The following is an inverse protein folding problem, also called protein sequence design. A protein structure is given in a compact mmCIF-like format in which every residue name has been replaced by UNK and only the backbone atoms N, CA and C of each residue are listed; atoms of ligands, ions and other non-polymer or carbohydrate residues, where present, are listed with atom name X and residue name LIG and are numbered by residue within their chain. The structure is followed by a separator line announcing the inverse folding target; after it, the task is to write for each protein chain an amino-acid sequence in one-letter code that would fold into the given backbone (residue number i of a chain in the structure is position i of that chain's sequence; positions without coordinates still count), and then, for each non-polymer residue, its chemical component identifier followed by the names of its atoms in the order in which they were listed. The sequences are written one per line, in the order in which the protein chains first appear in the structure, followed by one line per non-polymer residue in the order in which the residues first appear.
data_IF_741553993772
#
_entry.id   IF_741553993772
#
_cell.length_a   1.000
_cell.length_b   1.000
_cell.length_c   1.000
_cell.angle_alpha   90.00
_cell.angle_beta   90.00
_cell.angle_gamma   90.00
#
_symmetry.space_group_name_H-M   'P 1'
#
loop_
_entity.id
_entity.type
_entity.pdbx_description
1 polymer ?
#
# COMPACT_ATOMS: atom_id res chain seq x y z
N UNK A 1 -13.42 1.78 -64.45
CA UNK A 1 -12.93 0.79 -64.37
C UNK A 1 -14.03 0.22 -63.37
N UNK A 2 -14.80 -0.33 -63.10
CA UNK A 2 -15.52 -1.26 -64.42
C UNK A 2 -16.58 -1.02 -64.34
N UNK A 3 -17.28 -0.20 -64.88
CA UNK A 3 -19.09 -0.35 -65.62
C UNK A 3 -20.15 -0.98 -64.67
N UNK A 4 -21.45 -0.53 -64.79
CA UNK A 4 -22.43 0.71 -65.38
C UNK A 4 -23.61 0.44 -64.77
N UNK A 5 -24.57 1.55 -64.82
CA UNK A 5 -24.55 2.88 -65.40
C UNK A 5 -25.29 3.71 -64.42
N UNK A 6 -26.16 5.15 -65.18
CA UNK A 6 -26.75 5.71 -64.44
C UNK A 6 -28.36 6.49 -65.04
N UNK A 7 -29.19 6.10 -64.57
CA UNK A 7 -30.41 7.27 -65.01
C UNK A 7 -32.06 6.26 -65.23
N UNK A 8 -33.01 6.84 -65.01
CA UNK A 8 -33.49 7.69 -64.83
C UNK A 8 -34.75 8.02 -64.21
N UNK A 9 -34.97 9.61 -63.94
CA UNK A 9 -36.19 9.40 -62.80
C UNK A 9 -37.81 10.41 -64.36
N UNK A 10 -38.69 9.77 -62.45
CA UNK A 10 -40.18 11.05 -62.81
C UNK A 10 -41.24 10.07 -64.39
N UNK A 11 -42.27 10.59 -63.67
CA UNK A 11 -44.00 10.79 -64.21
C UNK A 11 -44.39 9.68 -64.01
N UNK A 12 -45.68 10.00 -64.25
CA UNK A 12 -46.63 11.20 -62.81
C UNK A 12 -48.56 10.52 -63.52
N UNK A 13 -49.56 10.60 -62.81
CA UNK A 13 -50.81 10.56 -62.98
C UNK A 13 -51.33 8.97 -63.20
N UNK A 14 -53.09 8.80 -62.48
CA UNK A 14 -53.73 9.27 -61.75
C UNK A 14 -55.42 8.91 -61.85
N UNK A 15 -56.33 8.67 -60.95
CA UNK A 15 -57.27 7.86 -60.91
C UNK A 15 -57.49 6.24 -61.31
N UNK A 16 -58.61 5.54 -60.45
CA UNK A 16 -60.21 6.06 -60.25
C UNK A 16 -59.97 5.12 -58.84
N UNK A 17 -60.43 5.23 -57.77
CA UNK A 17 -61.85 5.15 -57.08
C UNK A 17 -62.57 3.88 -57.57
N UNK A 18 -63.23 2.96 -56.46
CA UNK A 18 -64.31 3.61 -55.52
C UNK A 18 -64.54 2.20 -54.79
N UNK A 19 -64.88 1.97 -53.75
CA UNK A 19 -65.45 2.36 -52.29
C UNK A 19 -66.07 1.39 -51.93
N UNK A 20 -65.74 1.30 -50.36
CA UNK A 20 -66.95 1.27 -48.75
C UNK A 20 -65.44 0.90 -47.99
N UNK A 21 -65.74 1.61 -46.52
CA UNK A 21 -65.25 1.88 -45.49
C UNK A 21 -66.36 0.78 -44.17
N UNK A 22 -64.90 0.67 -43.10
CA UNK A 22 -65.37 0.02 -42.05
C UNK A 22 -64.67 0.85 -41.07
N UNK A 23 -64.81 1.84 -40.22
CA UNK A 23 -63.74 2.37 -39.32
C UNK A 23 -64.13 1.73 -37.82
N UNK A 24 -62.95 0.71 -37.59
CA UNK A 24 -62.81 0.40 -36.49
C UNK A 24 -61.81 1.17 -35.71
N UNK A 25 -62.26 2.18 -34.96
CA UNK A 25 -60.72 3.02 -34.34
C UNK A 25 -61.24 1.90 -32.77
N UNK A 26 -60.28 0.91 -33.03
CA UNK A 26 -59.75 0.37 -31.69
C UNK A 26 -58.74 0.72 -31.26
N UNK A 27 -59.26 1.65 -29.99
CA UNK A 27 -58.26 2.87 -29.39
C UNK A 27 -57.95 1.38 -27.99
N UNK A 28 -56.89 0.76 -28.12
CA UNK A 28 -56.99 -0.50 -27.40
C UNK A 28 -55.71 0.53 -26.74
N UNK A 29 -56.00 1.21 -26.11
CA UNK A 29 -54.82 1.72 -24.54
C UNK A 29 -55.36 0.61 -23.35
N UNK A 30 -55.23 -0.81 -23.57
CA UNK A 30 -55.12 -1.20 -22.35
C UNK A 30 -53.93 -0.35 -21.20
N UNK A 31 -54.25 -0.40 -20.46
CA UNK A 31 -52.64 0.74 -18.99
C UNK A 31 -52.17 -0.49 -19.35
N UNK A 32 -50.47 0.07 -19.84
CA UNK A 32 -49.47 -0.47 -19.31
C UNK A 32 -49.65 -0.54 -17.86
N UNK A 33 -49.70 -2.03 -17.65
CA UNK A 33 -49.45 -2.71 -16.25
C UNK A 33 -48.15 -2.39 -15.54
N UNK A 34 -48.38 -1.40 -14.29
CA UNK A 34 -47.29 -0.84 -13.60
C UNK A 34 -46.23 -1.68 -13.16
N UNK A 35 -45.10 -1.45 -13.38
CA UNK A 35 -44.08 -2.02 -12.65
C UNK A 35 -44.37 -2.18 -10.75
N UNK A 36 -43.85 -3.46 -10.64
CA UNK A 36 -43.66 -3.26 -9.02
C UNK A 36 -42.34 -4.04 -8.71
N UNK A 37 -41.62 -4.26 -9.47
CA UNK A 37 -39.88 -4.88 -9.73
C UNK A 37 -38.93 -4.22 -9.49
N UNK A 38 -38.26 -4.10 -8.19
CA UNK A 38 -37.45 -3.25 -8.12
C UNK A 38 -35.87 -3.44 -9.20
N UNK A 39 -35.53 -2.03 -10.20
CA UNK A 39 -34.18 -2.90 -10.46
C UNK A 39 -33.02 -3.10 -9.72
N UNK A 40 -32.35 -4.11 -10.71
CA UNK A 40 -31.06 -4.18 -10.51
C UNK A 40 -29.60 -3.83 -10.29
N UNK A 41 -29.53 -2.76 -9.05
CA UNK A 41 -28.54 -2.13 -8.87
C UNK A 41 -26.91 -2.93 -8.65
N UNK A 42 -25.79 -2.86 -9.41
CA UNK A 42 -24.59 -3.67 -9.11
C UNK A 42 -23.45 -2.91 -9.23
N UNK A 43 -22.24 -3.03 -8.30
CA UNK A 43 -21.42 -1.93 -8.26
C UNK A 43 -19.66 -2.92 -8.06
N UNK A 44 -19.43 -2.77 -8.92
CA UNK A 44 -18.34 -3.97 -9.31
C UNK A 44 -16.94 -2.89 -8.04
N UNK A 45 -16.13 -3.79 -8.33
CA UNK A 45 -15.28 -2.87 -7.29
C UNK A 45 -15.25 -2.20 -5.75
N UNK A 46 -15.80 -2.64 -4.86
CA UNK A 46 -16.30 -1.92 -3.78
C UNK A 46 -15.66 -1.37 -2.79
N UNK A 47 -14.14 -1.44 -3.15
CA UNK A 47 -13.49 -0.46 -2.72
C UNK A 47 -12.42 -0.02 -3.79
N UNK A 48 -12.59 1.44 -3.76
CA UNK A 48 -11.60 2.14 -5.08
C UNK A 48 -10.44 2.91 -3.91
N UNK A 49 -9.08 2.66 -4.30
CA UNK A 49 -7.98 3.38 -3.85
C UNK A 49 -7.38 4.06 -4.77
N UNK A 50 -6.81 5.91 -4.25
CA UNK A 50 -6.47 6.46 -5.46
C UNK A 50 -5.80 7.28 -4.33
N UNK A 51 -4.91 7.93 -5.80
CA UNK A 51 -4.15 9.11 -4.53
C UNK A 51 -4.77 10.88 -4.34
N UNK A 52 -4.82 12.06 -4.08
CA UNK A 52 -5.17 13.06 -4.37
C UNK A 52 -4.54 13.49 -5.35
N UNK A 53 -5.14 14.07 -6.94
CA UNK A 53 -5.03 14.51 -8.06
C UNK A 53 -5.42 13.43 -8.68
N UNK A 54 -5.50 12.22 -8.43
CA UNK A 54 -5.61 10.97 -9.30
C UNK A 54 -6.72 10.97 -10.03
N UNK A 55 -7.19 10.65 -11.21
CA UNK A 55 -8.79 11.11 -12.24
C UNK A 55 -9.16 9.55 -11.28
N UNK A 56 -10.72 10.10 -10.46
CA UNK A 56 -11.51 9.17 -10.53
C UNK A 56 -13.41 9.02 -11.20
N UNK A 57 -13.23 7.98 -11.60
CA UNK A 57 -14.90 8.00 -12.25
C UNK A 57 -15.70 6.92 -11.10
N UNK A 58 -16.81 7.80 -10.47
CA UNK A 58 -17.51 7.46 -9.63
C UNK A 58 -18.91 6.34 -10.13
N UNK A 59 -18.50 6.40 -11.72
CA UNK A 59 -19.37 5.26 -12.59
C UNK A 59 -19.00 4.31 -13.10
N UNK A 60 -17.55 3.91 -12.93
CA UNK A 60 -16.50 3.12 -13.37
C UNK A 60 -16.98 1.79 -12.22
N UNK A 61 -17.56 0.30 -13.76
CA UNK A 61 -18.13 -0.72 -12.89
C UNK A 61 -19.46 -0.43 -12.19
N UNK A 62 -20.10 0.46 -12.59
CA UNK A 62 -21.18 0.69 -11.88
C UNK A 62 -22.49 0.65 -12.67
N UNK A 63 -23.55 -0.06 -12.58
CA UNK A 63 -24.48 -0.68 -13.91
C UNK A 63 -26.60 -0.63 -13.09
N UNK A 64 -26.84 -0.68 -13.97
CA UNK A 64 -28.62 -0.42 -13.30
C UNK A 64 -29.59 -1.39 -14.12
N UNK A 65 -30.52 -2.55 -13.94
CA UNK A 65 -30.83 -3.14 -15.22
C UNK A 65 -32.34 -3.26 -14.39
N UNK A 66 -33.53 -3.41 -15.41
CA UNK A 66 -34.64 -3.20 -14.53
C UNK A 66 -35.04 -4.40 -16.30
N UNK A 67 -36.50 -4.78 -15.84
CA UNK A 67 -37.29 -5.96 -16.01
C UNK A 67 -38.06 -5.27 -17.13
N UNK A 68 -38.53 -3.98 -17.52
CA UNK A 68 -39.53 -3.57 -18.50
C UNK A 68 -38.91 -2.38 -19.19
N UNK A 69 -37.75 -1.64 -18.40
CA UNK A 69 -36.68 -1.01 -19.11
C UNK A 69 -35.67 -0.65 -19.75
N UNK A 70 -35.17 -2.21 -18.98
CA UNK A 70 -33.91 -2.30 -19.73
C UNK A 70 -32.59 -1.61 -19.14
N UNK A 71 -31.73 -0.87 -19.80
CA UNK A 71 -30.71 -0.46 -19.29
C UNK A 71 -30.99 1.06 -18.46
N UNK A 72 -31.19 1.10 -17.10
CA UNK A 72 -31.06 2.22 -16.59
C UNK A 72 -30.00 2.80 -16.03
N UNK A 73 -28.69 2.42 -16.20
CA UNK A 73 -27.52 2.93 -15.20
C UNK A 73 -27.22 4.46 -15.70
N UNK A 74 -28.15 5.28 -16.46
CA UNK A 74 -28.28 6.33 -16.64
C UNK A 74 -28.85 7.07 -15.61
N UNK A 75 -29.82 6.53 -14.35
CA UNK A 75 -30.62 7.21 -14.08
C UNK A 75 -30.06 6.77 -12.20
N UNK A 76 -28.83 6.48 -12.18
CA UNK A 76 -27.95 5.92 -11.22
C UNK A 76 -27.98 7.45 -10.28
N UNK A 77 -28.44 7.69 -9.13
CA UNK A 77 -27.74 8.77 -8.42
C UNK A 77 -26.81 8.42 -6.92
N UNK A 78 -25.94 9.26 -6.76
CA UNK A 78 -24.69 9.02 -5.89
C UNK A 78 -24.76 9.90 -4.50
N UNK A 79 -25.20 9.61 -3.35
CA UNK A 79 -25.00 10.33 -2.30
C UNK A 79 -23.28 10.33 -2.19
N UNK A 80 -22.56 11.17 -1.97
CA UNK A 80 -21.42 11.83 -1.94
C UNK A 80 -21.29 12.65 -1.31
N UNK A 81 -22.03 13.05 -0.17
CA UNK A 81 -22.13 14.30 0.83
C UNK A 81 -21.04 14.25 1.48
N UNK A 82 -20.08 13.20 1.86
CA UNK A 82 -19.61 13.07 2.74
C UNK A 82 -17.86 13.40 2.21
N UNK A 83 -18.02 12.59 0.86
CA UNK A 83 -17.10 12.64 -0.11
C UNK A 83 -16.06 13.78 -0.31
N UNK A 84 -14.39 14.01 -0.32
CA UNK A 84 -13.68 14.72 -0.39
C UNK A 84 -12.90 14.62 -1.15
N UNK A 85 -12.51 14.06 -2.81
CA UNK A 85 -11.46 13.69 -3.30
C UNK A 85 -9.80 14.86 -3.12
N UNK A 86 -10.17 15.87 -2.43
CA UNK A 86 -8.98 16.96 -2.14
C UNK A 86 -8.70 16.53 -0.71
N UNK A 87 -8.42 15.51 0.11
CA UNK A 87 -8.30 15.44 1.55
C UNK A 87 -8.44 13.75 1.31
N UNK A 88 -7.03 13.43 2.13
CA UNK A 88 -6.58 11.90 2.88
C UNK A 88 -7.85 11.72 3.85
N UNK A 89 -8.29 10.30 3.21
CA UNK A 89 -9.71 9.66 4.25
C UNK A 89 -10.41 8.61 3.45
N UNK A 90 -10.84 8.16 4.31
CA UNK A 90 -12.04 6.84 3.66
C UNK A 90 -13.10 7.53 3.74
N UNK A 91 -14.02 7.62 2.73
CA UNK A 91 -15.14 8.01 2.45
C UNK A 91 -16.23 6.81 1.96
N UNK A 92 -17.30 7.12 2.07
CA UNK A 92 -18.50 6.12 1.74
C UNK A 92 -19.29 6.49 0.25
N UNK A 93 -19.48 6.42 -0.14
CA UNK A 93 -20.66 6.74 -1.32
C UNK A 93 -21.49 5.49 -1.20
N UNK A 94 -22.90 6.17 -1.78
CA UNK A 94 -23.98 5.70 -1.57
C UNK A 94 -24.46 5.72 -3.25
N UNK A 95 -24.64 4.29 -3.82
CA UNK A 95 -25.36 4.45 -4.98
C UNK A 95 -27.07 4.24 -5.21
N UNK A 96 -28.21 5.21 -5.57
CA UNK A 96 -29.49 4.68 -5.49
C UNK A 96 -30.03 4.48 -7.15
N UNK A 97 -31.19 3.50 -7.29
CA UNK A 97 -31.28 3.50 -8.41
C UNK A 97 -32.92 3.52 -8.35
N UNK A 98 -34.19 3.82 -8.58
CA UNK A 98 -35.65 3.87 -9.15
C UNK A 98 -35.91 3.94 -10.69
N UNK A 99 -36.68 3.26 -10.53
CA UNK A 99 -37.51 3.08 -12.08
C UNK A 99 -38.38 3.94 -12.55
N UNK A 100 -39.08 4.08 -13.61
CA UNK A 100 -39.98 5.09 -13.64
C UNK A 100 -41.09 4.84 -12.97
N UNK A 101 -41.70 3.80 -12.43
CA UNK A 101 -42.65 3.01 -11.54
C UNK A 101 -42.95 3.61 -10.03
N UNK A 102 -41.59 3.76 -10.04
CA UNK A 102 -41.25 4.27 -8.44
C UNK A 102 -40.67 3.03 -7.43
N UNK A 103 -40.44 1.71 -8.50
CA UNK A 103 -39.70 0.79 -7.02
C UNK A 103 -38.16 1.10 -7.49
N UNK A 104 -37.56 1.12 -6.21
CA UNK A 104 -36.24 1.43 -5.85
C UNK A 104 -35.19 0.45 -5.08
N UNK A 105 -33.95 0.20 -6.33
CA UNK A 105 -33.32 -0.81 -5.55
C UNK A 105 -32.98 -0.84 -3.96
N UNK A 106 -31.93 -1.96 -3.94
CA UNK A 106 -31.37 -2.05 -2.58
C UNK A 106 -30.12 -0.90 -2.39
N UNK A 107 -30.15 0.10 -1.96
CA UNK A 107 -28.39 0.74 -1.83
C UNK A 107 -27.40 0.03 -1.74
N UNK A 108 -26.23 0.67 -2.84
CA UNK A 108 -25.13 -0.23 -2.57
C UNK A 108 -24.11 0.74 -2.08
N UNK A 109 -23.12 0.71 -1.64
CA UNK A 109 -21.65 1.12 -0.86
C UNK A 109 -20.54 0.80 -1.76
N UNK A 110 -19.76 2.11 -1.67
CA UNK A 110 -18.42 1.98 -2.03
C UNK A 110 -17.79 2.73 -1.35
N UNK A 111 -16.72 2.50 -0.72
CA UNK A 111 -15.47 2.81 -0.15
C UNK A 111 -14.68 3.47 -1.28
N UNK A 112 -14.48 4.28 -1.03
CA UNK A 112 -13.42 5.57 -1.59
C UNK A 112 -12.39 5.53 -0.61
N UNK A 113 -11.17 5.10 -0.86
CA UNK A 113 -9.74 5.93 0.19
C UNK A 113 -8.76 6.39 -1.06
N UNK A 114 -9.52 8.03 -0.20
CA UNK A 114 -8.43 8.78 -0.89
C UNK A 114 -7.22 8.86 0.00
N UNK A 115 -6.32 8.78 -0.99
CA UNK A 115 -4.65 8.89 -0.04
C UNK A 115 -4.26 10.02 -0.69
N UNK A 116 -4.23 10.81 0.73
CA UNK A 116 -3.54 12.04 0.55
C UNK A 116 -2.01 12.40 0.86
N UNK A 117 -1.42 12.34 -0.45
CA UNK A 117 -0.28 13.35 -0.07
C UNK A 117 -0.15 14.28 0.42
N UNK A 118 -0.04 14.07 1.62
CA UNK A 118 0.74 14.93 2.80
C UNK A 118 2.28 14.88 2.70
N UNK A 119 2.75 15.19 1.51
CA UNK A 119 4.20 15.23 1.18
C UNK A 119 5.03 15.54 2.58
N UNK A 120 6.11 14.75 3.69
CA UNK A 120 6.51 15.14 4.27
C UNK A 120 7.88 16.03 4.20
N UNK A 121 8.02 16.04 2.75
CA UNK A 121 8.99 17.16 2.05
C UNK A 121 8.63 18.60 2.26
N UNK A 122 7.27 18.46 2.37
CA UNK A 122 6.47 20.11 2.79
C UNK A 122 6.54 19.75 4.44
N UNK A 123 6.65 19.22 4.96
CA UNK A 123 7.03 19.52 6.37
C UNK A 123 7.87 20.77 6.46
N UNK A 124 7.98 21.71 7.66
CA UNK A 124 9.53 22.29 7.46
C UNK A 124 10.61 21.65 8.76
N UNK A 125 11.46 21.33 8.13
CA UNK A 125 12.95 21.16 9.11
C UNK A 125 12.51 21.91 10.10
N UNK A 126 12.62 21.30 11.90
CA UNK A 126 12.76 21.41 12.53
C UNK A 126 14.16 20.92 13.32
N UNK A 127 15.57 22.30 13.37
CA UNK A 127 16.76 22.14 13.92
C UNK A 127 16.68 22.00 15.34
N UNK A 128 15.80 22.77 15.77
CA UNK A 128 16.08 23.44 17.07
C UNK A 128 16.35 22.85 18.38
N UNK A 129 16.22 22.66 19.48
CA UNK A 129 16.14 22.32 20.67
C UNK A 129 14.24 22.17 20.90
N UNK A 130 13.72 20.90 20.86
CA UNK A 130 12.22 20.63 21.56
C UNK A 130 12.61 21.07 23.39
N UNK A 131 11.52 21.70 23.85
CA UNK A 131 11.27 22.50 24.77
C UNK A 131 10.98 20.70 25.95
N UNK A 132 11.52 20.43 26.81
CA UNK A 132 10.91 18.87 27.52
C UNK A 132 11.30 17.90 26.67
N UNK A 133 11.86 17.58 25.45
CA UNK A 133 12.39 16.67 24.73
C UNK A 133 12.82 15.18 25.49
N UNK A 134 12.27 14.36 25.15
CA UNK A 134 12.90 13.14 25.76
C UNK A 134 14.34 12.40 25.44
N UNK A 135 15.14 12.22 26.05
CA UNK A 135 16.40 11.47 25.35
C UNK A 135 16.18 10.06 25.49
N UNK A 136 16.87 9.35 23.93
CA UNK A 136 16.73 8.08 23.76
C UNK A 136 17.30 6.99 25.28
N UNK A 137 16.50 6.12 25.34
CA UNK A 137 17.39 5.22 26.13
C UNK A 137 18.18 4.11 25.79
N UNK A 138 19.36 3.13 26.95
CA UNK A 138 19.77 2.22 26.24
C UNK A 138 18.84 0.95 25.83
N UNK A 139 19.12 0.19 25.18
CA UNK A 139 18.30 -0.93 24.90
C UNK A 139 18.98 -2.41 24.58
N UNK A 140 18.86 -3.57 25.16
CA UNK A 140 19.37 -4.94 25.12
C UNK A 140 19.18 -4.91 23.66
N UNK A 141 19.97 -6.18 23.21
CA UNK A 141 20.21 -7.06 22.11
C UNK A 141 18.53 -8.16 22.24
N UNK A 142 17.63 -8.03 21.81
CA UNK A 142 16.89 -8.95 21.70
C UNK A 142 17.24 -9.97 20.53
N UNK A 143 17.30 -11.36 21.20
CA UNK A 143 17.73 -12.31 20.85
C UNK A 143 17.06 -12.43 19.40
N UNK A 144 17.31 -13.15 18.20
CA UNK A 144 16.96 -13.90 17.13
C UNK A 144 17.27 -13.72 15.83
N UNK A 145 18.87 -12.68 15.16
CA UNK A 145 18.49 -12.02 14.08
C UNK A 145 19.94 -10.99 14.41
N UNK A 146 20.13 -10.91 12.87
CA UNK A 146 21.49 -10.06 12.99
C UNK A 146 20.98 -9.05 12.76
N UNK A 147 20.83 -7.55 13.19
CA UNK A 147 20.57 -6.39 12.92
C UNK A 147 21.13 -4.94 13.47
N UNK A 148 21.06 -3.91 12.43
CA UNK A 148 21.26 -2.85 13.35
C UNK A 148 19.98 -1.84 13.40
N UNK A 149 19.75 -1.46 14.95
CA UNK A 149 18.41 -0.84 15.09
C UNK A 149 18.96 0.60 15.88
N UNK A 150 18.35 1.73 14.79
CA UNK A 150 18.34 2.97 15.70
C UNK A 150 16.99 3.25 15.67
N UNK A 151 16.70 3.98 17.01
CA UNK A 151 15.32 4.13 17.76
C UNK A 151 15.25 5.08 18.57
N UNK A 152 14.37 6.09 18.80
CA UNK A 152 13.94 6.98 19.40
C UNK A 152 13.94 7.04 21.20
N UNK A 153 13.61 8.05 21.69
CA UNK A 153 13.24 8.04 23.24
C UNK A 153 11.29 7.95 22.73
N UNK A 154 10.59 7.02 23.91
CA UNK A 154 9.17 7.29 24.05
C UNK A 154 8.96 8.81 23.79
N UNK A 155 8.66 9.91 23.40
CA UNK A 155 8.30 10.58 23.06
C UNK A 155 6.87 11.05 22.35
N UNK A 156 5.99 12.55 22.28
CA UNK A 156 5.24 12.73 21.56
C UNK A 156 5.21 12.73 20.15
N UNK A 157 5.97 11.55 19.68
CA UNK A 157 6.60 11.24 17.56
C UNK A 157 5.17 10.84 17.50
N UNK A 158 4.72 11.22 15.98
CA UNK A 158 4.05 11.18 15.07
C UNK A 158 4.37 10.25 14.38
N UNK A 159 5.56 9.70 13.67
CA UNK A 159 5.90 9.19 12.99
C UNK A 159 7.18 9.11 12.71
N UNK A 160 7.98 8.22 11.79
CA UNK A 160 9.35 8.57 11.14
C UNK A 160 9.19 7.87 9.69
N UNK A 161 9.72 8.88 9.23
CA UNK A 161 10.61 9.19 7.84
C UNK A 161 12.14 8.16 7.22
N UNK A 162 12.23 7.84 6.20
CA UNK A 162 13.94 7.78 5.87
C UNK A 162 13.63 7.77 4.02
N UNK A 163 14.54 8.05 3.77
CA UNK A 163 15.07 8.23 2.11
C UNK A 163 16.05 6.76 2.14
N UNK A 164 15.89 5.89 1.71
CA UNK A 164 16.65 4.84 1.24
C UNK A 164 17.31 4.04 -0.04
N UNK A 165 18.43 4.08 -0.41
CA UNK A 165 18.64 3.08 -1.79
C UNK A 165 18.74 1.86 -1.31
N UNK A 166 18.09 1.01 -1.42
CA UNK A 166 18.26 -0.71 -1.01
C UNK A 166 19.18 -1.27 -1.36
N UNK A 167 19.46 -1.88 -0.37
CA UNK A 167 21.12 -2.65 -0.59
C UNK A 167 20.84 -3.90 -0.73
N UNK A 168 21.87 -4.36 -1.63
CA UNK A 168 22.43 -5.62 -2.04
C UNK A 168 22.13 -6.82 -1.52
N UNK A 169 22.26 -8.24 -1.37
CA UNK A 169 22.31 -9.18 -0.54
C UNK A 169 22.43 -10.48 -1.09
N UNK A 170 23.12 -11.11 -0.17
CA UNK A 170 23.82 -12.80 -0.37
C UNK A 170 22.83 -13.62 0.40
N UNK A 171 22.04 -14.80 -0.09
CA UNK A 171 21.71 -15.45 1.35
C UNK A 171 22.77 -16.88 1.15
N UNK A 172 22.29 -17.66 2.50
CA UNK A 172 22.99 -18.41 2.81
C UNK A 172 22.71 -20.65 2.21
N UNK A 173 23.31 -20.64 0.91
CA UNK A 173 23.23 -21.74 0.60
C UNK A 173 23.17 -22.56 1.75
N UNK A 174 23.58 -22.99 2.82
CA UNK A 174 24.36 -23.49 3.77
C UNK A 174 22.88 -23.63 4.94
N UNK A 175 22.13 -22.43 4.48
CA UNK A 175 20.85 -22.13 5.45
C UNK A 175 19.12 -22.30 4.60
N UNK A 176 19.24 -23.11 3.21
CA UNK A 176 18.45 -23.08 2.75
C UNK A 176 18.17 -24.80 3.45
N UNK A 177 16.62 -24.76 3.90
CA UNK A 177 15.74 -25.53 4.30
C UNK A 177 14.45 -25.34 3.91
N UNK A 178 14.01 -26.75 3.85
CA UNK A 178 12.29 -27.00 3.04
C UNK A 178 11.87 -25.83 2.52
N UNK A 179 12.72 -25.83 1.27
CA UNK A 179 11.71 -25.03 0.24
C UNK A 179 12.31 -22.90 0.74
N UNK A 180 12.99 -22.74 1.36
CA UNK A 180 13.35 -21.22 1.72
C UNK A 180 14.71 -20.87 2.08
N UNK A 181 15.43 -19.92 1.74
CA UNK A 181 16.54 -19.61 3.55
C UNK A 181 15.85 -19.45 4.54
N UNK A 182 16.67 -19.72 5.44
CA UNK A 182 16.33 -19.55 6.89
C UNK A 182 16.98 -18.24 6.91
N UNK A 183 17.57 -17.37 6.53
CA UNK A 183 18.12 -16.05 7.00
C UNK A 183 17.64 -15.37 5.59
N UNK A 184 16.70 -13.92 5.99
CA UNK A 184 15.67 -13.06 5.57
C UNK A 184 16.10 -11.79 5.41
N UNK A 185 16.84 -11.07 4.68
CA UNK A 185 17.00 -9.82 4.79
C UNK A 185 15.83 -9.02 4.43
N UNK A 186 15.79 -7.90 5.73
CA UNK A 186 14.66 -7.00 5.63
C UNK A 186 14.85 -5.54 6.02
N UNK A 187 14.31 -4.71 6.07
CA UNK A 187 14.16 -3.31 6.14
C UNK A 187 13.11 -2.89 6.45
N UNK A 188 13.20 -2.45 7.51
CA UNK A 188 11.63 -1.46 8.78
C UNK A 188 11.53 -0.72 9.81
N UNK A 189 10.69 -0.13 9.76
CA UNK A 189 10.17 0.96 10.13
C UNK A 189 9.20 0.69 11.37
N UNK A 190 8.91 1.27 12.34
CA UNK A 190 7.82 0.90 13.21
C UNK A 190 8.24 1.64 14.40
N UNK A 191 7.35 0.73 15.36
CA UNK A 191 7.64 2.05 16.87
C UNK A 191 6.72 0.92 18.09
N UNK A 192 7.15 1.40 19.09
CA UNK A 192 6.15 0.45 20.68
C UNK A 192 5.42 2.39 21.26
N UNK A 193 4.41 1.68 21.15
CA UNK A 193 3.23 2.74 22.23
C UNK A 193 3.00 2.03 23.18
N UNK A 194 2.00 1.34 23.01
CA UNK A 194 1.17 0.55 24.43
C UNK A 194 1.50 -1.45 23.84
N UNK A 195 2.25 -1.39 22.42
CA UNK A 195 2.75 -2.72 21.55
C UNK A 195 3.81 -2.18 20.81
N UNK A 196 4.53 -3.48 20.27
CA UNK A 196 5.31 -2.54 19.06
C UNK A 196 4.34 -3.36 17.88
N UNK A 197 5.46 -2.91 17.32
CA UNK A 197 4.42 -2.53 15.48
C UNK A 197 5.72 -2.47 14.49
N UNK A 198 6.31 -3.12 13.41
CA UNK A 198 7.03 -3.16 12.48
C UNK A 198 6.46 -3.33 11.08
N UNK A 199 6.74 -2.05 10.21
CA UNK A 199 6.05 -1.66 8.88
C UNK A 199 7.47 -1.85 7.58
N UNK A 200 7.18 -2.17 6.70
CA UNK A 200 8.13 -1.72 5.43
C UNK A 200 8.25 -2.71 4.92
N UNK A 201 9.77 -3.21 4.73
CA UNK A 201 10.12 -3.93 3.36
C UNK A 201 10.60 -5.17 4.02
N UNK A 202 10.40 -6.79 3.28
CA UNK A 202 10.78 -7.80 3.75
C UNK A 202 11.50 -8.40 2.17
N UNK A 203 12.52 -9.25 2.10
CA UNK A 203 12.82 -10.35 1.30
C UNK A 203 11.58 -11.40 1.06
N UNK A 204 10.70 -11.62 0.10
CA UNK A 204 9.50 -11.60 0.23
C UNK A 204 9.34 -12.65 -1.16
N UNK A 205 8.78 -13.85 -1.57
CA UNK A 205 8.79 -15.07 -2.94
C UNK A 205 8.02 -13.81 -3.72
N UNK A 206 8.18 -14.17 -5.30
CA UNK A 206 8.20 -13.51 -6.48
C UNK A 206 7.54 -14.41 -7.30
N UNK A 207 6.25 -13.90 -8.32
CA UNK A 207 5.67 -14.55 -9.33
C UNK A 207 6.60 -14.45 -10.48
N UNK A 208 7.31 -15.38 -11.18
CA UNK A 208 7.85 -15.61 -12.47
C UNK A 208 7.07 -15.44 -13.75
N UNK A 209 7.24 -15.01 -14.86
CA UNK A 209 6.76 -14.43 -16.14
C UNK A 209 5.60 -16.00 -16.49
N UNK A 210 6.47 -17.24 -16.46
CA UNK A 210 5.34 -18.42 -16.44
C UNK A 210 4.20 -18.33 -15.37
N UNK A 211 3.86 -17.22 -14.12
CA UNK A 211 3.05 -17.48 -13.37
C UNK A 211 3.63 -18.33 -12.39
N UNK A 212 4.19 -19.19 -12.15
CA UNK A 212 4.52 -19.88 -10.73
C UNK A 212 5.38 -19.05 -10.03
N UNK A 213 5.11 -19.50 -8.83
CA UNK A 213 6.31 -18.83 -7.99
C UNK A 213 7.61 -18.74 -7.40
N UNK A 214 8.60 -17.98 -6.89
CA UNK A 214 9.34 -18.05 -6.84
C UNK A 214 9.96 -18.95 -5.74
N UNK A 215 11.23 -20.00 -5.93
CA UNK A 215 11.71 -21.17 -4.85
C UNK A 215 12.17 -20.56 -3.76
N UNK A 216 12.32 -19.15 -3.99
CA UNK A 216 12.68 -18.61 -2.36
C UNK A 216 12.62 -17.05 -2.90
N UNK A 217 12.69 -16.36 -1.72
CA UNK A 217 12.72 -15.05 -1.20
C UNK A 217 13.24 -14.04 -2.24
N UNK A 218 13.21 -13.38 -2.82
CA UNK A 218 14.09 -12.67 -3.74
C UNK A 218 13.22 -11.04 -4.25
N UNK A 219 12.72 -10.55 -3.55
CA UNK A 219 12.05 -9.15 -4.10
C UNK A 219 11.89 -8.49 -2.45
N UNK A 220 12.30 -7.46 -1.96
CA UNK A 220 11.70 -6.70 -1.62
C UNK A 220 9.89 -5.86 -1.42
N UNK A 221 9.16 -6.74 -0.60
CA UNK A 221 7.89 -6.19 -0.93
C UNK A 221 7.66 -5.91 0.49
N UNK A 222 5.87 -4.90 0.51
CA UNK A 222 5.80 -4.56 1.85
C UNK A 222 4.79 -5.68 2.57
N UNK A 223 5.24 -5.62 4.07
CA UNK A 223 4.78 -6.26 5.33
C UNK A 223 4.59 -4.73 6.40
N UNK A 224 3.80 -5.45 7.35
CA UNK A 224 3.11 -4.79 8.43
C UNK A 224 2.75 -6.25 9.21
N UNK A 225 3.63 -5.64 10.38
CA UNK A 225 3.64 -6.56 11.77
C UNK A 225 2.48 -5.92 12.94
N UNK A 226 2.03 -6.29 13.57
CA UNK A 226 1.03 -5.20 14.68
C UNK A 226 0.59 -6.59 16.20
N UNK A 227 0.72 -6.06 16.99
CA UNK A 227 0.16 -6.52 18.06
C UNK A 227 -1.30 -6.24 18.91
N UNK A 228 -1.95 -6.58 19.06
CA UNK A 228 -3.24 -6.29 19.44
C UNK A 228 -4.32 -7.44 19.20
N UNK A 229 -4.92 -6.93 20.67
CA UNK A 229 -6.40 -7.70 20.85
C UNK A 229 -7.88 -7.30 20.05
N UNK A 230 -7.79 -6.51 19.60
CA UNK A 230 -9.15 -5.84 18.84
C UNK A 230 -8.93 -5.68 17.96
N UNK A 231 -9.89 -5.34 16.78
CA UNK A 231 -9.84 -4.55 14.76
C UNK A 231 -8.23 -5.58 14.45
N UNK A 232 -8.45 -6.77 14.81
CA UNK A 232 -7.64 -7.87 13.85
C UNK A 232 -8.01 -7.70 12.55
N UNK A 233 -7.54 -7.75 11.32
CA UNK A 233 -7.85 -7.83 10.04
C UNK A 233 -7.84 -9.52 9.50
N UNK A 234 -7.68 -9.99 10.00
CA UNK A 234 -7.22 -11.70 9.78
C UNK A 234 -8.41 -12.12 8.92
N UNK A 235 -7.25 -12.95 7.82
CA UNK A 235 -8.17 -13.03 6.40
C UNK A 235 -7.09 -13.42 5.35
N UNK A 236 -7.24 -14.47 4.44
CA UNK A 236 -6.97 -14.42 2.92
C UNK A 236 -6.84 -13.18 2.00
N UNK A 237 -6.46 -13.24 1.22
CA UNK A 237 -6.45 -12.30 0.02
C UNK A 237 -8.18 -12.31 -0.50
N UNK A 238 -8.68 -13.10 -0.35
CA UNK A 238 -10.30 -12.73 -0.74
C UNK A 238 -11.22 -12.08 0.18
N UNK A 239 -10.66 -11.97 1.17
CA UNK A 239 -11.44 -10.82 2.30
C UNK A 239 -10.71 -9.67 2.48
N UNK A 240 -9.59 -9.15 1.59
CA UNK A 240 -8.69 -8.09 0.89
C UNK A 240 -9.26 -7.94 0.13
N UNK A 241 -10.49 -8.08 -1.04
CA UNK A 241 -10.08 -7.52 -2.54
C UNK A 241 -9.08 -7.79 -3.59
N UNK A 242 -8.18 -8.90 -2.76
CA UNK A 242 -7.08 -9.30 -3.86
C UNK A 242 -5.90 -8.72 -3.49
N UNK A 243 -6.16 -8.14 -2.57
CA UNK A 243 -4.63 -6.73 -2.59
C UNK A 243 -3.96 -7.02 -1.65
N UNK A 244 -4.18 -7.84 -0.28
CA UNK A 244 -3.27 -8.42 1.23
C UNK A 244 -3.28 -9.51 1.72
N UNK A 245 -2.94 -9.83 2.28
CA UNK A 245 -3.21 -11.24 3.27
C UNK A 245 -3.09 -11.31 4.69
N UNK A 246 -3.90 -11.10 5.61
CA UNK A 246 -3.41 -11.30 7.48
C UNK A 246 -3.78 -12.24 8.09
N UNK A 247 -2.56 -12.95 8.85
CA UNK A 247 -2.36 -14.42 9.52
C UNK A 247 -2.30 -13.36 10.94
N UNK A 248 -2.79 -14.31 12.09
CA UNK A 248 -2.42 -14.13 13.27
C UNK A 248 -2.43 -15.24 13.86
N UNK A 249 -1.02 -14.60 14.99
CA UNK A 249 -0.50 -15.46 15.96
C UNK A 249 -0.70 -15.22 17.34
N UNK A 250 -2.45 -15.52 17.91
CA UNK A 250 -2.57 -14.84 19.19
C UNK A 250 -3.06 -13.45 19.11
N UNK A 251 -2.50 -12.70 19.56
CA UNK A 251 -1.91 -10.88 18.95
C UNK A 251 -1.11 -10.72 18.43
N UNK A 252 -0.34 -11.72 17.83
CA UNK A 252 0.43 -10.76 17.02
C UNK A 252 -0.06 -11.31 15.64
N UNK A 253 0.23 -9.97 14.91
CA UNK A 253 -0.70 -10.12 13.40
C UNK A 253 0.06 -9.36 12.10
N UNK A 254 0.32 -10.46 10.69
CA UNK A 254 1.28 -9.79 10.01
C UNK A 254 0.41 -9.77 8.77
N UNK A 255 0.31 -8.43 8.20
CA UNK A 255 -0.47 -7.87 6.92
C UNK A 255 1.19 -8.35 5.75
N UNK A 256 0.77 -9.14 4.85
CA UNK A 256 1.47 -9.17 3.62
C UNK A 256 0.80 -8.86 1.97
N UNK A 257 1.33 -8.06 1.41
CA UNK A 257 0.58 -7.48 -0.11
C UNK A 257 0.15 -8.95 -0.77
N UNK A 258 0.22 -8.48 -2.16
CA UNK A 258 -0.34 -10.22 -2.98
C UNK A 258 0.75 -9.77 -3.55
N UNK A 259 1.44 -11.39 -4.20
CA UNK A 259 2.22 -11.28 -4.69
C UNK A 259 2.39 -10.94 -6.46
N UNK A 260 1.01 -11.09 -7.31
CA UNK A 260 0.83 -10.85 -8.50
C UNK A 260 1.09 -9.26 -8.81
N UNK A 261 1.05 -8.33 -7.60
CA UNK A 261 1.41 -6.91 -7.79
C UNK A 261 2.71 -6.49 -7.76
N UNK A 262 3.60 -7.16 -9.09
CA UNK A 262 4.84 -6.92 -9.49
C UNK A 262 5.43 -5.34 -9.37
N UNK A 263 4.59 -4.14 -9.39
CA UNK A 263 4.60 -3.13 -9.10
C UNK A 263 5.21 -2.69 -7.80
N UNK A 264 4.84 -3.73 -6.93
CA UNK A 264 4.98 -3.74 -5.43
C UNK A 264 6.64 -4.42 -5.02
N UNK A 265 7.54 -4.96 -6.14
CA UNK A 265 8.52 -5.35 -6.34
C UNK A 265 9.69 -4.88 -6.09
N UNK A 266 10.33 -3.88 -4.78
CA UNK A 266 11.40 -3.39 -4.77
C UNK A 266 12.82 -4.07 -4.47
N UNK A 267 13.58 -3.91 -5.68
CA UNK A 267 14.61 -4.31 -5.35
C UNK A 267 15.85 -4.03 -5.24
N UNK A 268 17.20 -4.54 -5.06
CA UNK A 268 18.70 -3.80 -4.75
C UNK A 268 18.73 -2.55 -5.41
N UNK A 269 19.02 -1.04 -5.20
CA UNK A 269 19.77 0.11 -6.08
C UNK A 269 17.76 0.68 -6.19
N UNK A 270 17.45 0.01 -6.21
CA UNK A 270 15.50 1.24 -6.15
C UNK A 270 16.18 2.21 -5.09
N UNK A 271 15.91 3.38 -5.31
CA UNK A 271 15.92 4.70 -3.96
C UNK A 271 14.37 4.98 -3.65
N UNK A 272 13.80 4.76 -2.80
CA UNK A 272 12.35 5.10 -1.66
C UNK A 272 12.30 5.70 -0.73
N UNK A 273 11.78 6.73 -0.64
CA UNK A 273 11.10 7.23 0.89
C UNK A 273 10.05 6.26 1.49
N UNK A 274 10.69 5.84 2.92
CA UNK A 274 9.88 4.94 3.58
C UNK A 274 9.31 5.92 4.52
N UNK A 275 8.23 5.57 4.96
CA UNK A 275 7.93 6.29 6.05
C UNK A 275 6.34 5.78 7.16
N UNK A 276 6.83 5.46 8.46
CA UNK A 276 5.61 4.71 9.46
C UNK A 276 5.13 5.87 10.57
N UNK A 277 4.07 6.54 9.96
CA UNK A 277 3.10 7.77 10.55
C UNK A 277 1.80 6.99 11.61
N UNK A 278 1.31 7.63 12.31
CA UNK A 278 0.01 7.90 12.58
C UNK A 278 -0.73 8.87 12.40
N UNK A 279 -1.48 8.60 11.22
CA UNK A 279 -2.79 9.57 10.30
C UNK A 279 -3.67 9.74 11.52
N UNK A 280 -4.31 8.31 12.48
CA UNK A 280 -5.34 8.92 13.31
C UNK A 280 -4.79 8.12 14.96
N UNK A 281 -5.12 8.41 15.42
CA UNK A 281 -5.17 7.81 17.36
C UNK A 281 -4.86 6.16 16.97
N UNK A 282 -4.09 5.11 17.31
CA UNK A 282 -4.37 3.99 18.23
C UNK A 282 -4.24 3.38 16.54
N UNK A 283 -3.49 4.30 15.28
CA UNK A 283 -3.09 3.77 14.15
C UNK A 283 -2.25 3.69 13.44
N UNK A 284 -1.44 2.86 12.70
CA UNK A 284 0.15 3.35 12.02
C UNK A 284 -0.60 3.24 10.38
N UNK A 285 0.01 3.64 9.87
CA UNK A 285 0.04 3.55 8.63
C UNK A 285 2.21 3.53 7.67
N UNK A 286 1.90 2.43 6.63
CA UNK A 286 3.29 2.74 6.09
C UNK A 286 3.09 3.27 4.86
N UNK A 287 3.94 3.93 4.52
CA UNK A 287 4.04 4.96 2.54
C UNK A 287 5.71 4.39 2.67
N UNK A 288 5.08 4.42 1.48
CA UNK A 288 6.42 3.85 0.41
C UNK A 288 6.20 5.00 -1.21
N UNK A 289 7.08 5.79 -1.21
CA UNK A 289 7.31 6.65 -2.76
C UNK A 289 8.35 6.05 -3.48
N UNK A 290 8.71 5.87 -4.70
CA UNK A 290 9.69 5.70 -5.38
C UNK A 290 10.21 6.71 -5.62
N UNK A 291 11.63 7.14 -5.51
CA UNK A 291 12.55 7.96 -6.33
C UNK A 291 13.23 7.86 -7.20
N UNK A 292 14.02 6.37 -7.21
CA UNK A 292 14.50 6.07 -8.54
C UNK A 292 14.44 4.92 -8.37
N UNK A 293 14.48 4.51 -9.74
CA UNK A 293 14.63 2.67 -10.30
C UNK A 293 16.20 2.38 -10.02
N UNK A 294 16.46 1.18 -9.60
CA UNK A 294 17.86 0.40 -10.25
C UNK A 294 17.98 0.59 -11.25
N UNK A 295 19.56 1.21 -11.40
CA UNK A 295 20.38 1.20 -12.61
C UNK A 295 21.55 0.11 -12.48
N UNK A 296 21.49 -1.47 -11.68
CA UNK A 296 22.48 -2.04 -11.45
C UNK A 296 22.01 -3.15 -12.83
N UNK A 297 23.00 -3.69 -13.75
CA UNK A 297 22.36 -4.46 -14.67
C UNK A 297 21.77 -5.77 -14.21
N UNK A 298 21.93 -6.24 -13.53
CA UNK A 298 21.34 -7.71 -13.28
C UNK A 298 20.10 -7.41 -12.35
N UNK A 299 20.17 -6.30 -11.73
CA UNK A 299 18.17 -5.84 -11.18
C UNK A 299 17.52 -5.51 -12.24
N UNK A 300 18.04 -5.05 -13.34
CA UNK A 300 17.37 -4.32 -14.71
C UNK A 300 17.00 -5.36 -15.10
N UNK A 301 17.94 -6.36 -15.50
CA UNK A 301 17.81 -7.65 -16.29
C UNK A 301 16.68 -8.49 -15.99
N UNK A 302 16.66 -8.85 -14.57
CA UNK A 302 15.86 -9.50 -13.68
C UNK A 302 14.25 -8.99 -13.51
N UNK A 303 14.29 -7.75 -13.84
CA UNK A 303 12.73 -7.41 -13.83
C UNK A 303 12.31 -7.11 -15.25
N UNK A 304 12.99 -7.28 -16.42
CA UNK A 304 12.86 -7.49 -17.73
C UNK A 304 12.86 -9.08 -18.15
N UNK A 305 13.15 -9.34 -17.50
CA UNK A 305 13.20 -10.99 -18.03
C UNK A 305 11.50 -11.80 -17.23
N UNK A 306 11.20 -10.63 -16.25
CA UNK A 306 10.15 -11.44 -15.67
C UNK A 306 9.01 -10.90 -16.08
N UNK A 307 8.83 -9.83 -16.86
CA UNK A 307 7.90 -9.15 -17.47
C UNK A 307 7.14 -7.90 -16.42
N UNK A 308 8.43 -7.79 -14.92
CA UNK A 308 7.43 -7.03 -13.89
C UNK A 308 7.08 -5.82 -14.29
N UNK A 309 6.13 -5.17 -14.07
CA UNK A 309 6.19 -4.12 -13.58
C UNK A 309 7.59 -2.92 -13.16
N UNK A 310 7.54 -1.63 -13.66
CA UNK A 310 8.75 -1.00 -12.28
C UNK A 310 7.68 -0.41 -11.73
N UNK A 311 8.77 0.05 -10.23
CA UNK A 311 7.92 -0.02 -8.92
C UNK A 311 7.57 1.11 -8.52
N UNK A 312 6.10 1.25 -8.34
CA UNK A 312 4.94 1.76 -7.84
C UNK A 312 5.46 2.58 -6.65
N UNK A 313 5.19 3.56 -5.87
CA UNK A 313 4.82 3.78 -4.57
C UNK A 313 3.68 3.49 -3.78
N UNK A 314 3.80 2.18 -2.83
CA UNK A 314 2.87 1.67 -2.09
C UNK A 314 2.37 2.31 -0.86
N UNK A 315 1.33 2.51 -0.44
CA UNK A 315 0.85 3.12 1.01
C UNK A 315 -0.35 1.53 1.52
N UNK A 316 -0.22 1.09 2.67
CA UNK A 316 -0.67 0.28 3.25
C UNK A 316 -2.14 0.46 3.48
N UNK A 317 -2.75 -0.90 4.06
CA UNK A 317 -3.96 -0.31 5.00
C UNK A 317 -3.57 0.14 6.20
N UNK A 318 -4.41 1.15 7.27
CA UNK A 318 -4.08 1.34 8.38
C UNK A 318 -4.52 0.11 8.96
N UNK A 319 -2.86 0.17 10.10
CA UNK A 319 -3.14 -1.27 10.52
C UNK A 319 -3.01 -0.99 12.27
N UNK A 320 -3.88 -1.43 13.04
CA UNK A 320 -4.22 -1.00 14.51
C UNK A 320 -3.07 -1.46 15.58
N UNK A 321 -2.24 -0.14 16.15
CA UNK A 321 -1.23 -0.15 16.84
C UNK A 321 -1.65 0.89 17.83
N UNK A 322 -1.78 0.09 19.31
CA UNK A 322 -2.36 0.74 20.64
C UNK A 322 -1.64 2.13 21.23
N UNK A 323 -2.27 2.90 21.26
CA UNK A 323 -1.59 4.38 22.03
C UNK A 323 -1.03 5.45 20.91
N UNK A 324 -0.48 4.84 19.52
CA UNK A 324 0.85 5.56 18.37
C UNK A 324 -0.35 6.63 18.71
N UNK A 325 0.25 7.88 18.23
CA UNK A 325 -0.52 9.51 17.82
C UNK A 325 -1.63 9.93 18.59
N UNK A 326 -1.67 8.99 20.21
CA UNK A 326 -1.74 9.11 21.35
C UNK A 326 -1.47 9.63 22.67
N UNK A 327 -0.94 8.68 23.25
CA UNK A 327 0.28 8.81 24.02
C UNK A 327 2.07 8.50 23.44
N UNK A 328 2.67 8.92 24.42
CA UNK A 328 4.12 8.99 24.35
C UNK A 328 4.84 7.74 23.63
N UNK A 329 5.36 7.77 22.78
CA UNK A 329 5.70 6.09 21.63
C UNK A 329 7.15 6.60 21.41
N UNK A 330 8.03 5.10 21.18
CA UNK A 330 9.41 5.38 20.51
C UNK A 330 9.03 5.06 18.69
N UNK A 331 9.83 5.47 18.02
CA UNK A 331 9.97 4.78 16.71
C UNK A 331 11.20 4.70 16.56
N UNK A 332 11.45 3.27 15.62
CA UNK A 332 12.84 2.53 15.56
C UNK A 332 12.90 2.50 14.00
N UNK A 333 13.86 2.43 13.38
CA UNK A 333 14.32 1.59 11.82
C UNK A 333 16.02 0.94 11.65
N UNK A 334 15.56 -0.16 11.12
CA UNK A 334 15.89 -1.24 11.60
C UNK A 334 16.24 -2.00 10.08
N UNK A 335 17.54 -2.32 10.20
CA UNK A 335 18.58 -3.30 8.75
C UNK A 335 18.30 -4.54 9.76
N UNK A 336 18.16 -5.76 9.08
CA UNK A 336 18.32 -7.12 9.04
C UNK A 336 18.45 -8.03 8.60
N UNK A 337 19.08 -9.24 8.61
CA UNK A 337 18.80 -10.73 8.69
C UNK A 337 17.76 -11.25 9.08
N UNK A 338 16.81 -11.27 9.50
CA UNK A 338 15.57 -12.35 10.00
C UNK A 338 15.74 -13.33 10.02
N UNK A 339 15.96 -14.37 11.21
CA UNK A 339 16.17 -15.63 10.81
C UNK A 339 14.82 -16.39 11.55
N UNK A 340 14.38 -17.11 10.68
CA UNK A 340 13.22 -17.96 10.61
C UNK A 340 12.50 -18.91 11.71
N UNK A 341 12.22 -18.74 12.57
CA UNK A 341 11.55 -19.75 13.89
C UNK A 341 12.75 -19.61 14.40
N UNK A 342 13.30 -18.30 14.81
CA UNK A 342 14.27 -18.07 15.56
C UNK A 342 14.12 -17.01 16.67
N UNK A 343 13.41 -16.26 16.31
CA UNK A 343 12.80 -15.12 17.95
C UNK A 343 13.09 -15.60 19.29
N UNK A 344 14.00 -14.79 20.31
CA UNK A 344 14.01 -15.29 21.12
C UNK A 344 15.38 -16.37 21.15
N UNK A 345 15.88 -16.76 20.80
CA UNK A 345 17.00 -17.80 20.90
C UNK A 345 18.41 -16.97 20.31
N UNK A 346 19.58 -17.93 20.33
CA UNK A 346 21.02 -16.83 19.76
C UNK A 346 20.53 -17.03 18.22
N UNK A 347 21.33 -15.59 17.91
CA UNK A 347 21.44 -15.47 16.33
C UNK A 347 22.29 -16.44 15.72
N UNK A 348 22.17 -17.44 14.83
CA UNK A 348 22.87 -18.58 14.31
C UNK A 348 23.54 -18.01 13.53
N UNK A 349 24.99 -18.86 13.34
CA UNK A 349 26.15 -18.34 12.28
C UNK A 349 25.66 -18.48 10.98
N UNK A 350 25.84 -17.53 9.89
CA UNK A 350 25.23 -17.43 8.26
C UNK A 350 26.11 -17.11 7.37
N UNK A 351 26.26 -16.96 6.23
CA UNK A 351 27.25 -16.83 5.09
C UNK A 351 26.49 -15.50 4.54
N UNK A 352 25.27 -15.24 5.14
CA UNK A 352 24.34 -13.89 4.37
C UNK A 352 24.89 -13.01 4.41
N UNK A 353 24.89 -12.13 3.63
CA UNK A 353 25.25 -10.25 4.11
C UNK A 353 24.01 -9.89 3.27
N UNK A 354 24.32 -8.91 3.98
CA UNK A 354 23.53 -7.58 3.17
C UNK A 354 24.45 -6.28 3.09
N UNK A 355 24.54 -5.34 2.34
CA UNK A 355 25.63 -4.69 1.76
C UNK A 355 25.12 -3.31 1.03
N UNK A 356 25.18 -2.37 2.00
CA UNK A 356 25.37 -1.10 1.36
C UNK A 356 23.80 -0.01 1.37
N UNK A 357 22.71 -0.67 2.52
CA UNK A 357 21.76 0.03 2.74
C UNK A 357 21.99 1.72 2.97
N UNK A 358 21.64 2.83 1.74
CA UNK A 358 22.17 3.55 2.09
C UNK A 358 20.66 4.58 2.88
N UNK A 359 20.83 4.63 3.96
CA UNK A 359 19.83 5.95 4.44
C UNK A 359 20.79 7.04 4.27
N UNK A 360 19.87 7.95 3.19
CA UNK A 360 20.19 9.07 2.99
C UNK A 360 19.95 10.37 4.00
N UNK A 361 18.45 10.32 4.57
CA UNK A 361 18.35 10.83 5.45
C UNK A 361 16.86 10.45 6.29
N UNK A 362 17.20 10.47 7.87
CA UNK A 362 16.02 9.74 8.55
C UNK A 362 15.35 11.34 9.52
N UNK A 363 13.97 10.88 9.52
CA UNK A 363 13.12 12.25 10.34
C UNK A 363 12.36 11.44 10.96
N UNK A 364 11.90 12.15 12.51
CA UNK A 364 10.98 11.77 13.02
C UNK A 364 9.81 13.36 13.08
N UNK A 365 8.33 12.55 13.27
CA UNK A 365 7.59 13.19 13.01
C UNK A 365 7.03 14.06 14.10
N UNK A 366 6.98 15.60 14.72
CA UNK A 366 6.27 15.96 15.71
C UNK A 366 5.68 17.74 15.00
N UNK A 367 4.51 17.19 16.55
CA UNK A 367 3.82 18.56 16.41
C UNK A 367 4.46 19.26 17.34
N UNK A 368 4.67 20.37 16.89
CA UNK A 368 4.88 21.49 17.86
C UNK A 368 4.16 23.00 17.53
N UNK A 369 3.14 23.25 18.40
CA UNK A 369 2.02 24.47 18.43
C UNK A 369 1.17 24.58 17.50
N UNK A 370 1.32 22.85 16.88
CA UNK A 370 -0.38 22.96 16.32
C UNK A 370 0.21 22.34 14.97
N UNK A 371 1.20 22.70 14.29
CA UNK A 371 2.25 22.43 13.10
C UNK A 371 2.94 21.17 13.39
N UNK A 372 2.68 20.53 11.97
CA UNK A 372 3.66 19.08 11.94
C UNK A 372 4.84 19.69 11.34
N UNK A 373 5.95 19.15 11.65
CA UNK A 373 7.40 19.21 11.37
C UNK A 373 8.26 17.88 10.79
N UNK A 374 9.42 17.68 10.37
CA UNK A 374 10.32 17.23 10.40
C UNK A 374 11.55 17.44 10.72
N UNK A 375 11.70 16.18 12.08
CA UNK A 375 12.79 16.82 13.44
C UNK A 375 13.89 15.71 12.81
N UNK A 376 15.35 15.95 12.26
CA UNK A 376 16.33 15.19 12.42
C UNK A 376 16.81 14.34 12.86
N UNK A 377 16.65 12.72 12.72
CA UNK A 377 16.63 11.79 13.78
C UNK A 377 18.25 11.83 13.99
N UNK A 378 18.87 12.98 14.34
CA UNK A 378 20.29 12.88 14.69
C UNK A 378 20.34 12.19 16.27
N UNK A 379 22.26 11.87 16.46
CA UNK A 379 22.62 11.35 17.18
C UNK A 379 22.22 11.84 18.98
N UNK A 380 21.90 13.21 19.07
CA UNK A 380 21.14 13.06 20.23
C UNK A 380 19.76 12.79 20.52
N UNK A 381 19.33 12.35 19.23
CA UNK A 381 17.52 12.01 19.35
C UNK A 381 17.73 10.55 19.46
N UNK A 382 18.70 9.58 19.08
CA UNK A 382 18.98 8.16 18.67
C UNK A 382 19.81 7.46 19.73
N UNK A 383 19.21 6.20 19.87
CA UNK A 383 19.77 5.10 20.74
C UNK A 383 20.28 4.04 19.42
N UNK A 384 21.41 3.03 19.47
CA UNK A 384 21.36 2.51 18.35
C UNK A 384 22.31 1.41 19.13
N UNK A 385 22.09 0.51 17.95
CA UNK A 385 22.65 -1.30 18.79
C UNK A 385 22.71 -1.99 17.64
N UNK A 386 24.06 -2.74 17.37
CA UNK A 386 24.15 -3.74 16.24
C UNK A 386 24.53 -5.25 17.17
N UNK A 387 23.12 -6.04 16.64
CA UNK A 387 23.21 -7.25 17.42
C UNK A 387 22.94 -8.49 16.36
N UNK A 388 24.04 -9.89 16.89
CA UNK A 388 24.38 -10.19 18.27
C UNK A 388 25.42 -9.40 18.41
N UNK A 389 26.65 -8.83 17.70
CA UNK A 389 28.14 -8.62 17.44
C UNK A 389 28.15 -7.36 16.97
N UNK A 390 28.97 -6.34 16.96
CA UNK A 390 29.25 -4.70 16.13
C UNK A 390 29.66 -5.44 14.98
N UNK A 391 31.08 -6.27 15.43
CA UNK A 391 32.08 -6.68 14.26
C UNK A 391 31.49 -6.98 13.04
N UNK A 392 30.37 -7.45 12.73
CA UNK A 392 29.41 -8.20 12.13
C UNK A 392 28.57 -7.17 11.36
N UNK A 393 29.13 -5.18 11.56
CA UNK A 393 28.52 -4.55 11.12
C UNK A 393 29.84 -3.65 10.42
N UNK A 394 29.11 -3.13 9.31
CA UNK A 394 30.14 -1.85 8.53
C UNK A 394 29.04 -1.02 8.81
N UNK A 395 29.60 0.42 9.56
CA UNK A 395 28.37 1.52 9.50
C UNK A 395 29.19 2.70 9.02
N UNK A 396 28.89 3.24 8.19
CA UNK A 396 29.22 4.41 8.03
C UNK A 396 28.21 5.78 7.79
N UNK A 397 28.93 6.97 7.42
CA UNK A 397 28.19 8.00 7.26
C UNK A 397 28.83 9.17 6.56
N UNK A 398 28.49 10.15 5.49
CA UNK A 398 29.03 11.22 5.04
C UNK A 398 28.14 12.33 6.22
N UNK A 399 29.20 13.48 6.13
CA UNK A 399 28.71 14.66 7.22
C UNK A 399 27.02 15.08 6.84
N UNK A 400 26.88 14.85 5.56
CA UNK A 400 25.47 15.00 5.05
C UNK A 400 24.65 14.55 5.96
N UNK A 401 24.87 12.52 5.36
CA UNK A 401 23.85 11.93 6.30
C UNK A 401 23.99 12.13 7.77
N UNK A 402 25.25 12.86 8.52
CA UNK A 402 25.22 12.75 9.76
C UNK A 402 24.09 13.83 10.47
N UNK A 403 23.90 14.91 9.62
CA UNK A 403 23.12 16.03 9.81
C UNK A 403 21.55 15.70 9.57
N UNK A 404 21.25 15.07 8.94
CA UNK A 404 20.02 14.35 8.16
C UNK A 404 19.76 13.44 9.10
N UNK A 405 20.12 12.47 9.92
CA UNK A 405 19.95 11.46 10.71
C UNK A 405 20.03 10.34 9.89
N UNK A 406 20.89 10.37 8.43
CA UNK A 406 20.95 9.01 7.71
C UNK A 406 22.56 8.32 7.68
N UNK A 407 22.57 7.30 7.60
CA UNK A 407 24.05 6.16 7.50
C UNK A 407 23.92 5.27 6.47
N UNK A 408 25.14 4.54 6.17
CA UNK A 408 25.29 3.51 5.24
C UNK A 408 25.30 2.60 6.06
N UNK A 409 24.28 1.09 5.72
CA UNK A 409 24.47 0.29 6.81
C UNK A 409 24.64 -1.34 5.87
N UNK A 410 25.90 -2.02 6.32
CA UNK A 410 26.06 -3.38 5.92
C UNK A 410 26.58 -4.38 6.94
N UNK A 411 25.75 -5.55 7.06
CA UNK A 411 25.44 -7.05 7.59
C UNK A 411 26.42 -7.79 7.39
N UNK A 412 27.50 -8.13 8.04
CA UNK A 412 28.64 -9.10 7.59
C UNK A 412 28.78 -10.44 8.30
N UNK A 413 27.73 -10.97 8.84
CA UNK A 413 28.35 -11.86 9.72
C UNK A 413 29.67 -12.84 9.51
N UNK A 414 30.41 -12.97 8.71
CA UNK A 414 31.46 -13.59 8.45
C UNK A 414 32.41 -13.07 8.08
N UNK A 415 32.65 -11.86 8.86
CA UNK A 415 33.64 -11.25 8.61
C UNK A 415 35.05 -11.65 8.78
N UNK A 416 35.59 -11.93 7.62
CA UNK A 416 37.14 -12.24 8.52
C UNK A 416 37.72 -11.35 9.17
N UNK A 417 38.50 -11.55 10.24
CA UNK A 417 39.48 -10.76 11.01
C UNK A 417 40.64 -11.09 9.98
N UNK A 418 41.20 -9.66 9.54
CA UNK A 418 42.52 -9.90 7.89
C UNK A 418 43.62 -9.50 9.37
#
# INVERSE_FOLDING_TARGET
MTERLIYKKSYLLLLTLFLFGFTLIGCDKTPKEKDTIPPLLTVYETTIKIRIGEPLDLMQGVTGLDNVEGDITNRITIDQSNFNPNQPGTYTVIYYLVDKDGNSATPVTRTIIIIGDQQIEDYQLYTEEIAGEKLPQAQNCFPGAWYHKVVSSKDYWRGIVGVITLPTYTLDEARFQNGRYLDNPSIYMGGNAGSESDAGLSLSLAQLKNGSISTYSMVYRPFWRYITTINKDEGGYSEHNGEYAVSCTGNNCYGNWHYKNTEYYYLPGDTIKMMVYSPKENYLQLVIDVISVSTIPEVVNLRKTNGWNDPKSFISPMFYSGGHGRTPAEFKRVNAIDQVANEGKPAQATAAVVENAVWKEAYLLRNISGQMYRVPFVTSRQYRLSCPSTDAFVITATDQQTLMGGETVSILPRRKEN
#
